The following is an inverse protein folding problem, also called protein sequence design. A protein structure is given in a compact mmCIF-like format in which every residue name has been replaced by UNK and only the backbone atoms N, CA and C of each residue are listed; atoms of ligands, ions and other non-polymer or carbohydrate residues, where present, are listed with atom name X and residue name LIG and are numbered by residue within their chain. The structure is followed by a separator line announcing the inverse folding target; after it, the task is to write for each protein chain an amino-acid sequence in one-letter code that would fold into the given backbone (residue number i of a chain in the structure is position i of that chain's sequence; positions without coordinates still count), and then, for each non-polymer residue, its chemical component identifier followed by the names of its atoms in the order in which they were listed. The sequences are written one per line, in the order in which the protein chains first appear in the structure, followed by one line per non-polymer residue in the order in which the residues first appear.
data_IF_261279970783
#
_entry.id   IF_261279970783
#
_cell.length_a   1.000
_cell.length_b   1.000
_cell.length_c   1.000
_cell.angle_alpha   90.00
_cell.angle_beta   90.00
_cell.angle_gamma   90.00
#
_symmetry.space_group_name_H-M   'P 1'
#
loop_
_entity.id
_entity.type
_entity.pdbx_description
1 polymer ?
#
# COMPACT_ATOMS: atom_id res chain seq x y z
N UNK A 1 6.62 -9.81 6.24
CA UNK A 1 5.27 -9.00 6.71
C UNK A 1 4.22 -10.37 5.37
N UNK A 2 3.06 -10.12 6.00
CA UNK A 2 1.84 -11.23 5.56
C UNK A 2 1.31 -10.91 4.36
N UNK A 3 0.96 -11.97 3.02
CA UNK A 3 0.45 -11.33 2.09
C UNK A 3 -1.27 -10.44 2.37
N UNK A 4 -2.00 -11.34 3.32
CA UNK A 4 -3.20 -10.71 4.03
C UNK A 4 -2.74 -9.30 4.55
N UNK A 5 -1.84 -8.62 5.53
CA UNK A 5 -1.54 -7.28 5.82
C UNK A 5 -1.17 -6.75 4.78
N UNK A 6 -0.76 -6.91 3.07
CA UNK A 6 -0.27 -6.34 2.03
C UNK A 6 -1.37 -5.99 1.73
N UNK A 7 -2.36 -6.82 1.29
CA UNK A 7 -3.53 -6.21 0.83
C UNK A 7 -4.34 -5.87 1.98
N UNK A 8 -4.57 -5.35 2.75
CA UNK A 8 -5.47 -4.86 3.98
C UNK A 8 -4.67 -3.05 4.07
N UNK A 9 -3.02 -3.05 3.76
CA UNK A 9 -2.44 -2.00 3.82
C UNK A 9 -2.76 -1.23 2.25
N UNK A 10 -2.75 -1.81 1.24
CA UNK A 10 -3.10 -1.77 0.00
C UNK A 10 -4.87 -1.11 -0.48
N UNK A 11 -5.58 -2.19 0.19
CA UNK A 11 -7.05 -1.63 0.30
C UNK A 11 -7.14 -0.38 1.05
N UNK A 12 -6.57 -0.08 1.95
CA UNK A 12 -6.98 0.88 2.91
C UNK A 12 -5.88 2.56 2.18
N UNK A 13 -5.26 2.52 1.15
CA UNK A 13 -4.57 3.51 0.86
C UNK A 13 -5.26 3.80 -0.49
N UNK A 14 -5.71 2.50 -1.27
CA UNK A 14 -6.38 2.88 -2.41
C UNK A 14 -7.21 2.10 -2.90
N UNK A 15 -8.17 1.49 -2.17
CA UNK A 15 -9.04 1.15 -2.28
C UNK A 15 -9.80 -0.29 -3.12
N UNK A 16 -10.53 -0.71 -3.59
CA UNK A 16 -10.79 -2.06 -4.33
C UNK A 16 -9.49 -2.28 -5.27
N UNK A 17 -8.86 -1.40 -6.04
CA UNK A 17 -8.30 -1.37 -7.19
C UNK A 17 -6.73 -1.51 -6.92
N UNK A 18 -6.15 -1.62 -5.76
CA UNK A 18 -5.08 -1.02 -5.05
C UNK A 18 -3.82 -1.64 -5.66
N UNK A 19 -4.29 -2.58 -6.59
CA UNK A 19 -2.93 -3.55 -6.66
C UNK A 19 -1.87 -2.78 -7.61
N UNK A 20 -2.54 -2.26 -9.13
CA UNK A 20 -1.96 -1.42 -9.76
C UNK A 20 -1.31 0.12 -9.12
N UNK A 21 -1.92 0.69 -8.34
CA UNK A 21 -1.89 2.21 -8.06
C UNK A 21 -0.37 1.67 -7.11
N UNK A 22 -0.80 1.02 -6.28
CA UNK A 22 0.74 0.31 -4.93
C UNK A 22 1.69 -0.30 -6.33
N UNK A 23 2.11 -0.87 -6.74
CA UNK A 23 3.00 -1.24 -7.58
C UNK A 23 3.54 -0.31 -8.07
N UNK A 24 2.53 0.61 -8.66
CA UNK A 24 3.19 1.99 -9.46
C UNK A 24 4.05 2.60 -8.71
N UNK A 25 3.48 3.11 -6.83
CA UNK A 25 3.79 4.04 -6.35
C UNK A 25 4.95 3.11 -5.23
N UNK A 26 5.09 1.87 -5.90
CA UNK A 26 6.59 1.25 -4.96
C UNK A 26 7.50 0.94 -6.26
N UNK A 27 6.98 0.97 -7.91
CA UNK A 27 8.17 0.94 -8.23
C UNK A 27 8.40 -0.24 -8.62
N UNK A 28 7.64 -1.47 -8.63
CA UNK A 28 7.54 -2.61 -8.66
C UNK A 28 6.43 -2.78 -9.62
N UNK A 29 7.22 -4.58 -10.31
CA UNK A 29 6.65 -4.85 -11.61
C UNK A 29 5.33 -5.67 -11.14
N UNK A 30 3.41 -5.58 -11.66
CA UNK A 30 2.62 -6.19 -11.49
C UNK A 30 3.08 -7.80 -10.68
N UNK A 31 4.08 -8.57 -11.37
CA UNK A 31 4.48 -9.68 -11.44
C UNK A 31 5.02 -10.10 -9.57
N UNK A 32 6.00 -8.88 -9.70
CA UNK A 32 6.46 -8.76 -8.32
C UNK A 32 5.57 -8.98 -7.05
N UNK A 33 4.20 -8.01 -7.52
CA UNK A 33 3.69 -7.50 -6.68
C UNK A 33 2.94 -8.96 -6.33
N UNK A 34 2.04 -9.56 -7.30
CA UNK A 34 1.45 -11.17 -7.58
C UNK A 34 2.64 -12.23 -6.45
N UNK A 35 3.92 -11.98 -6.70
CA UNK A 35 4.69 -13.21 -5.58
C UNK A 35 4.95 -12.78 -4.44
N UNK A 36 4.52 -11.34 -3.80
CA UNK A 36 4.56 -11.06 -2.49
C UNK A 36 3.11 -11.79 -2.08
N UNK A 37 1.68 -11.22 -2.90
CA UNK A 37 0.46 -11.88 -2.77
C UNK A 37 0.39 -13.37 -2.54
N UNK A 38 0.66 -14.15 -3.54
CA UNK A 38 0.84 -15.52 -3.13
C UNK A 38 1.66 -16.31 -1.86
N UNK A 39 2.78 -15.41 -1.46
CA UNK A 39 3.60 -15.89 -0.56
C UNK A 39 5.00 -16.59 -1.31
N UNK A 40 5.18 -16.03 -2.27
CA UNK A 40 6.19 -17.33 -2.85
C UNK A 40 7.45 -15.73 -2.22
N UNK A 41 7.44 -14.72 -2.20
CA UNK A 41 8.68 -13.85 -1.84
C UNK A 41 8.02 -13.38 -0.87
N UNK A 42 9.13 -13.03 0.50
CA UNK A 42 8.62 -12.06 1.13
C UNK A 42 8.90 -10.81 0.91
N UNK A 43 8.04 -9.36 1.45
CA UNK A 43 8.23 -7.96 0.96
C UNK A 43 9.40 -7.27 2.12
N UNK A 44 10.14 -7.08 1.11
CA UNK A 44 11.20 -6.48 1.87
C UNK A 44 10.97 -5.61 2.86
N UNK A 45 11.83 -5.28 3.62
CA UNK A 45 12.08 -4.49 4.90
C UNK A 45 11.77 -2.77 4.11
N UNK A 46 12.37 -2.61 3.16
CA UNK A 46 12.61 -1.36 2.73
C UNK A 46 11.03 -1.08 2.41
N UNK A 47 10.83 -1.70 1.56
CA UNK A 47 9.12 -1.84 1.26
C UNK A 47 8.28 -1.24 1.99
N UNK A 48 8.13 -2.47 3.28
CA UNK A 48 7.25 -2.42 4.30
C UNK A 48 7.38 -0.46 4.99
N UNK A 49 8.51 -0.10 5.17
CA UNK A 49 8.71 1.42 5.50
C UNK A 49 8.53 2.31 4.28
N UNK A 50 8.19 1.87 2.97
CA UNK A 50 7.62 2.79 2.07
C UNK A 50 6.24 2.72 2.19
N UNK A 51 5.53 1.75 2.61
CA UNK A 51 4.12 1.30 2.74
C UNK A 51 3.75 2.16 3.89
N UNK A 52 4.56 2.08 5.07
CA UNK A 52 4.00 3.21 6.20
C UNK A 52 4.51 4.88 5.60
N UNK A 53 4.98 5.04 5.15
CA UNK A 53 5.12 6.60 4.20
C UNK A 53 3.89 6.70 4.08
N UNK A 54 3.59 5.71 2.94
CA UNK A 54 2.65 6.27 1.47
C UNK A 54 1.27 6.21 3.28
N UNK A 55 0.99 5.28 4.04
CA UNK A 55 -0.25 5.02 4.39
C UNK A 55 -0.12 6.73 5.27
N UNK A 56 0.62 6.86 6.11
CA UNK A 56 0.95 8.17 6.72
C UNK A 56 0.40 9.29 5.68
N UNK A 57 1.49 9.55 4.57
CA UNK A 57 0.37 10.70 3.79
C UNK A 57 -0.51 10.52 3.84
N UNK A 58 -1.06 9.45 3.48
CA UNK A 58 -3.16 9.31 3.46
C UNK A 58 -3.21 9.45 4.38
N UNK A 59 -3.29 9.31 5.27
CA UNK A 59 -3.84 10.13 6.85
C UNK A 59 -3.61 11.39 6.79
N UNK A 60 -2.64 12.25 6.47
CA UNK A 60 -2.75 13.44 6.59
C UNK A 60 -3.34 14.22 5.82
N UNK A 61 -3.30 13.61 4.40
CA UNK A 61 -4.41 14.35 3.36
C UNK A 61 -6.18 14.11 3.72
N UNK A 62 -6.33 12.83 4.21
CA UNK A 62 -8.08 12.54 4.63
C UNK A 62 -7.95 13.71 5.52
N UNK A 63 -6.98 14.11 7.02
CA UNK A 63 -7.21 14.68 8.25
C UNK A 63 -7.30 16.14 7.65
N UNK A 64 -6.99 16.63 6.60
CA UNK A 64 -7.20 18.50 6.42
C UNK A 64 -8.51 18.04 5.13
N UNK A 65 -8.60 17.19 4.71
CA UNK A 65 -10.54 17.04 4.17
C UNK A 65 -11.11 17.13 5.29
N UNK A 66 -10.77 16.32 6.13
CA UNK A 66 -11.94 16.35 7.39
C UNK A 66 -12.44 17.55 8.10
N UNK A 67 -11.50 18.28 7.96
CA UNK A 67 -11.23 19.61 8.68
C UNK A 67 -11.98 20.84 7.73
N UNK A 68 -11.80 20.36 6.68
CA UNK A 68 -12.59 21.49 5.45
C UNK A 68 -14.12 21.28 5.91
N UNK A 69 -14.33 19.71 6.29
CA UNK A 69 -15.57 19.40 6.16
C UNK A 69 -16.43 19.66 7.29
N UNK A 70 -16.17 20.55 8.00
CA UNK A 70 -16.98 20.86 9.14
C UNK A 70 -17.88 21.63 9.34
#
# INVERSE_FOLDING_TARGET
MTPTLLREVGEAIYGPRWQSELSRALAVSDRTMRRWLAGVNDVPDAVRAELRVLAQGRRKALDRVIARLR
#
